data_IF_453186372803
#
_entry.id   IF_453186372803
#
_cell.length_a   1.000
_cell.length_b   1.000
_cell.length_c   1.000
_cell.angle_alpha   90.00
_cell.angle_beta   90.00
_cell.angle_gamma   90.00
#
_symmetry.space_group_name_H-M   'P 1'
#
loop_
_entity.id
_entity.type
_entity.pdbx_description
1 polymer ?
#
# COMPACT_ATOMS: atom_id res chain seq x y z
N UNK A 1 -22.65 23.84 26.06
CA UNK A 1 -23.32 23.40 24.59
C UNK A 1 -22.66 23.02 23.23
N UNK A 2 -21.42 23.82 23.88
CA UNK A 2 -20.05 24.17 22.47
C UNK A 2 -19.90 22.35 22.28
N UNK A 3 -19.14 22.16 23.42
CA UNK A 3 -18.85 20.47 24.26
C UNK A 3 -19.45 19.52 23.53
N UNK A 4 -20.92 19.91 23.70
CA UNK A 4 -22.19 18.52 22.78
C UNK A 4 -21.95 18.58 21.82
N UNK A 5 -22.10 19.62 21.21
CA UNK A 5 -22.01 20.11 19.42
C UNK A 5 -20.67 19.13 19.11
N UNK A 6 -19.48 19.69 20.19
CA UNK A 6 -18.48 18.48 19.43
C UNK A 6 -18.10 17.68 19.65
N UNK A 7 -18.65 16.91 20.80
CA UNK A 7 -18.92 15.52 20.75
C UNK A 7 -19.75 14.86 19.97
N UNK A 8 -20.59 15.24 19.44
CA UNK A 8 -21.82 14.76 18.03
C UNK A 8 -21.01 14.91 17.25
N UNK A 9 -19.66 16.27 16.90
CA UNK A 9 -19.20 15.79 15.51
C UNK A 9 -18.05 14.96 15.79
N UNK A 10 -17.40 14.36 16.38
CA UNK A 10 -16.64 13.52 16.26
C UNK A 10 -17.09 12.34 16.24
N UNK A 11 -18.65 11.85 17.13
CA UNK A 11 -19.16 10.78 16.56
C UNK A 11 -19.76 10.43 15.56
N UNK A 12 -20.24 11.59 14.62
CA UNK A 12 -20.56 11.46 13.23
C UNK A 12 -19.31 11.24 12.19
N UNK A 13 -18.17 11.91 12.58
CA UNK A 13 -16.78 11.17 11.63
C UNK A 13 -16.62 10.20 12.09
N UNK A 14 -16.16 9.66 13.52
CA UNK A 14 -16.35 8.67 13.76
C UNK A 14 -16.74 7.19 12.80
N UNK A 15 -18.38 8.05 12.84
CA UNK A 15 -19.13 6.77 11.85
C UNK A 15 -19.18 6.81 10.41
N UNK A 16 -19.22 7.87 9.64
CA UNK A 16 -18.15 8.25 8.33
C UNK A 16 -17.32 7.65 8.27
N UNK A 17 -16.17 7.72 9.07
CA UNK A 17 -15.25 6.94 8.90
C UNK A 17 -15.39 5.20 8.80
N UNK A 18 -15.69 4.68 9.97
CA UNK A 18 -15.86 3.20 9.95
C UNK A 18 -17.34 2.93 9.01
N UNK A 19 -17.97 3.21 8.45
CA UNK A 19 -18.68 2.77 7.64
C UNK A 19 -18.90 3.17 5.99
N UNK A 20 -18.41 4.24 6.33
CA UNK A 20 -18.53 4.70 4.62
C UNK A 20 -17.02 4.14 4.02
N UNK A 21 -16.22 6.08 4.46
CA UNK A 21 -14.76 5.93 3.88
C UNK A 21 -14.08 5.00 4.32
N UNK A 22 -14.04 4.04 5.40
CA UNK A 22 -12.87 2.96 5.54
C UNK A 22 -13.19 1.47 4.37
N UNK A 23 -14.64 1.68 3.53
CA UNK A 23 -15.64 0.82 3.37
C UNK A 23 -15.06 0.85 1.92
N UNK A 24 -15.08 2.25 1.09
CA UNK A 24 -14.95 2.57 -0.24
C UNK A 24 -13.20 2.20 -0.45
N UNK A 25 -12.45 3.17 0.96
CA UNK A 25 -10.84 2.44 0.59
C UNK A 25 -10.88 0.74 0.34
N UNK A 26 -11.33 -0.28 1.45
CA UNK A 26 -11.58 -1.02 0.77
C UNK A 26 -11.32 -2.22 -0.39
N UNK A 27 -12.91 -1.49 -0.84
CA UNK A 27 -13.24 -1.73 -2.47
C UNK A 27 -12.70 -1.57 -3.14
N UNK A 28 -11.86 -0.37 -2.90
CA UNK A 28 -10.65 0.42 -4.01
C UNK A 28 -9.72 -0.35 -3.86
N UNK A 29 -9.26 -0.66 -3.04
CA UNK A 29 -7.97 -1.80 -3.17
C UNK A 29 -8.11 -3.05 -3.58
N UNK A 30 -9.40 -3.89 -3.47
CA UNK A 30 -9.89 -4.78 -3.56
C UNK A 30 -9.96 -5.02 -5.55
N UNK A 31 -10.53 -4.18 -6.00
CA UNK A 31 -10.29 -4.10 -7.34
C UNK A 31 -8.60 -4.03 -7.70
N UNK A 32 -8.15 -3.05 -7.41
CA UNK A 32 -6.62 -3.08 -8.06
C UNK A 32 -5.77 -4.47 -7.73
N UNK A 33 -6.27 -5.09 -6.64
CA UNK A 33 -5.66 -6.69 -6.45
C UNK A 33 -6.43 -7.85 -7.25
N UNK A 34 -7.63 -7.63 -8.00
CA UNK A 34 -8.57 -8.22 -8.59
C UNK A 34 -7.66 -7.63 -10.02
N UNK A 35 -7.41 -6.83 -10.33
CA UNK A 35 -6.99 -6.50 -11.93
C UNK A 35 -5.28 -7.08 -11.66
N UNK A 36 -4.60 -7.35 -10.76
CA UNK A 36 -3.61 -7.88 -10.69
C UNK A 36 -3.66 -9.23 -10.55
N UNK A 37 -4.45 -9.88 -10.42
CA UNK A 37 -4.86 -11.47 -10.37
C UNK A 37 -5.12 -11.87 -11.62
N UNK A 38 -6.06 -10.77 -12.39
CA UNK A 38 -6.67 -10.63 -13.70
C UNK A 38 -5.17 -10.65 -15.04
N UNK A 39 -4.50 -9.51 -14.50
CA UNK A 39 -3.06 -9.15 -15.23
C UNK A 39 -1.93 -10.67 -15.09
N UNK A 40 -2.22 -11.20 -14.00
CA UNK A 40 -1.18 -12.27 -13.63
C UNK A 40 -1.59 -13.64 -14.68
N UNK A 41 -3.02 -13.99 -15.11
CA UNK A 41 -3.90 -14.53 -16.11
C UNK A 41 -3.54 -14.50 -17.22
N UNK A 42 -4.05 -12.95 -17.96
CA UNK A 42 -3.43 -12.44 -18.45
C UNK A 42 -2.10 -12.82 -19.32
N UNK A 43 -1.18 -12.38 -18.19
CA UNK A 43 0.43 -12.27 -18.71
C UNK A 43 0.87 -14.12 -19.32
N UNK A 44 0.80 -14.87 -18.52
CA UNK A 44 0.54 -16.27 -18.73
C UNK A 44 0.22 -16.90 -19.66
N UNK A 45 -1.09 -17.11 -19.84
CA UNK A 45 -1.33 -16.81 -21.45
C UNK A 45 -0.83 -16.38 -22.57
N UNK A 46 -0.30 -14.94 -22.77
CA UNK A 46 0.81 -14.18 -23.43
C UNK A 46 1.86 -14.36 -23.55
N UNK A 47 2.57 -15.25 -22.95
CA UNK A 47 4.01 -15.46 -22.88
C UNK A 47 4.20 -17.22 -22.82
N UNK A 48 2.80 -18.22 -23.06
CA UNK A 48 2.75 -19.52 -23.17
C UNK A 48 3.58 -20.19 -22.32
N UNK A 49 3.35 -19.31 -20.68
CA UNK A 49 3.86 -20.13 -19.16
C UNK A 49 2.92 -21.19 -18.86
N UNK A 50 2.95 -21.77 -18.43
CA UNK A 50 1.97 -23.09 -18.08
C UNK A 50 1.50 -22.23 -16.63
N UNK A 51 0.04 -22.50 -16.94
CA UNK A 51 -0.99 -21.81 -15.80
C UNK A 51 -1.48 -23.10 -14.73
N UNK A 52 -1.00 -24.56 -15.11
CA UNK A 52 -0.36 -25.13 -13.66
C UNK A 52 0.37 -25.44 -13.42
N UNK A 53 1.47 -24.81 -13.45
CA UNK A 53 3.13 -24.88 -12.65
C UNK A 53 2.38 -24.48 -11.39
N UNK A 54 3.49 -25.03 -9.98
CA UNK A 54 3.47 -24.49 -8.85
C UNK A 54 3.19 -22.80 -8.73
N UNK A 55 4.10 -22.29 -9.85
CA UNK A 55 4.31 -20.97 -9.60
C UNK A 55 3.48 -20.18 -9.62
N UNK A 56 2.18 -20.47 -10.73
CA UNK A 56 1.04 -19.69 -10.80
C UNK A 56 0.22 -20.08 -9.91
N UNK A 57 0.24 -21.55 -8.96
CA UNK A 57 -0.94 -21.70 -8.00
C UNK A 57 -0.55 -21.04 -6.34
N UNK A 58 0.97 -20.55 -6.87
CA UNK A 58 1.26 -20.00 -5.04
C UNK A 58 0.76 -18.22 -6.10
N UNK A 59 1.54 -17.89 -6.88
CA UNK A 59 1.04 -16.48 -6.63
C UNK A 59 -0.42 -16.53 -6.81
N UNK A 60 -1.20 -17.13 -7.41
CA UNK A 60 -2.41 -16.76 -7.19
C UNK A 60 -3.34 -16.50 -5.92
N UNK A 61 -2.56 -17.96 -4.98
CA UNK A 61 -2.86 -18.25 -4.00
C UNK A 61 -2.69 -17.25 -2.91
N UNK A 62 -1.38 -16.21 -2.58
CA UNK A 62 -1.15 -14.99 -2.73
C UNK A 62 -2.19 -13.71 -2.47
N UNK A 63 -2.53 -13.71 -3.84
CA UNK A 63 -3.61 -12.95 -4.53
C UNK A 63 -4.80 -12.79 -3.24
N UNK A 64 -5.21 -14.02 -3.74
CA UNK A 64 -6.19 -14.25 -3.23
C UNK A 64 -6.46 -14.37 -1.50
N UNK A 65 -5.38 -14.32 -0.44
CA UNK A 65 -5.07 -14.50 0.10
C UNK A 65 -4.73 -12.95 0.64
N UNK A 66 -4.67 -12.18 -0.24
CA UNK A 66 -4.61 -10.83 0.02
C UNK A 66 -6.03 -9.99 -0.13
N UNK A 67 -6.88 -10.51 -1.44
CA UNK A 67 -8.10 -10.31 -1.76
C UNK A 67 -9.15 -10.46 -0.45
N UNK A 68 -8.85 -11.85 0.11
CA UNK A 68 -9.79 -11.89 1.19
C UNK A 68 -10.02 -11.66 2.55
N UNK A 69 -8.00 -11.57 3.03
CA UNK A 69 -7.83 -11.22 4.10
C UNK A 69 -7.30 -9.53 4.30
N UNK A 70 -7.51 -8.87 3.08
CA UNK A 70 -7.46 -7.34 3.18
C UNK A 70 -7.78 -6.49 4.67
N UNK A 71 -9.20 -6.51 4.53
CA UNK A 71 -9.69 -6.37 5.65
C UNK A 71 -9.64 -6.04 6.98
N UNK A 72 -8.43 -7.12 7.59
CA UNK A 72 -8.09 -7.82 8.58
C UNK A 72 -6.77 -7.27 8.87
N UNK A 73 -6.33 -6.83 7.97
CA UNK A 73 -4.79 -6.24 8.36
C UNK A 73 -5.03 -4.59 8.97
N UNK A 74 -4.14 -4.28 10.11
CA UNK A 74 -4.56 -3.51 10.45
C UNK A 74 -3.21 -3.45 10.55
N UNK A 75 -2.75 -1.43 10.49
CA UNK A 75 -1.11 -0.78 10.88
C UNK A 75 -0.79 -1.87 12.15
N UNK A 76 -1.67 -1.32 13.14
CA UNK A 76 -1.19 -1.74 14.63
C UNK A 76 -0.42 -3.30 14.77
N UNK A 77 -1.35 -4.35 14.06
CA UNK A 77 -1.12 -5.50 14.20
C UNK A 77 0.23 -6.35 13.51
N UNK A 78 0.30 -5.44 11.96
CA UNK A 78 1.26 -5.63 11.81
C UNK A 78 2.78 -4.45 12.36
N UNK A 79 2.80 -3.77 12.96
CA UNK A 79 3.86 -3.26 13.87
C UNK A 79 4.58 -3.88 14.90
N UNK A 80 3.20 -4.61 15.59
CA UNK A 80 3.56 -5.42 16.15
C UNK A 80 4.15 -6.89 16.05
N UNK A 81 3.71 -7.29 15.03
CA UNK A 81 4.42 -8.51 14.50
C UNK A 81 5.80 -7.98 14.01
N UNK A 82 5.93 -7.01 13.66
CA UNK A 82 7.11 -6.47 12.58
C UNK A 82 8.23 -6.33 13.85
N UNK A 83 7.62 -5.33 15.03
CA UNK A 83 8.48 -5.12 15.86
C UNK A 83 9.42 -6.65 16.67
N UNK A 84 8.33 -7.61 17.00
CA UNK A 84 8.57 -8.52 17.45
C UNK A 84 9.62 -9.58 16.84
N UNK A 85 9.67 -9.75 15.37
CA UNK A 85 10.13 -10.56 14.30
C UNK A 85 11.43 -9.07 14.12
N UNK A 86 11.24 -7.93 14.41
CA UNK A 86 12.80 -7.58 14.10
C UNK A 86 13.78 -7.55 14.84
N UNK A 87 14.02 -7.67 16.15
CA UNK A 87 14.84 -8.25 17.22
C UNK A 87 15.33 -9.42 16.71
N UNK A 88 14.69 -10.55 15.61
CA UNK A 88 15.10 -12.14 15.67
C UNK A 88 15.67 -12.26 14.30
N UNK A 89 16.84 -11.73 13.96
CA UNK A 89 17.36 -11.82 12.33
C UNK A 89 17.02 -13.55 12.17
N UNK A 90 17.44 -14.24 12.93
CA UNK A 90 17.57 -15.63 12.24
C UNK A 90 16.38 -16.16 11.80
N UNK A 91 15.17 -15.85 12.99
CA UNK A 91 13.56 -15.90 12.01
C UNK A 91 13.16 -15.39 11.15
N UNK A 92 13.92 -13.93 11.02
CA UNK A 92 13.71 -12.93 9.61
C UNK A 92 13.99 -13.98 8.58
N UNK A 93 15.39 -14.72 8.60
CA UNK A 93 15.73 -14.97 7.72
C UNK A 93 15.10 -16.35 7.31
N UNK A 94 15.17 -17.83 8.26
CA UNK A 94 13.46 -18.03 8.32
C UNK A 94 12.72 -18.72 7.35
N UNK A 95 11.91 -17.13 7.58
CA UNK A 95 10.75 -17.06 7.21
C UNK A 95 10.87 -16.40 6.18
N UNK A 96 12.07 -15.83 5.46
CA UNK A 96 12.29 -15.27 4.31
C UNK A 96 12.68 -16.56 2.82
N UNK A 97 13.53 -17.61 3.88
CA UNK A 97 13.79 -18.24 2.90
C UNK A 97 12.94 -19.72 2.59
N UNK A 98 11.84 -19.68 3.60
CA UNK A 98 10.99 -20.61 3.52
C UNK A 98 9.71 -19.64 2.81
N UNK A 99 9.86 -18.64 2.63
CA UNK A 99 8.50 -17.62 1.35
C UNK A 99 9.23 -17.87 0.30
N UNK A 100 10.32 -17.96 -0.04
CA UNK A 100 11.26 -17.79 -1.44
C UNK A 100 11.37 -19.08 -2.28
N UNK A 101 11.13 -19.99 -1.58
CA UNK A 101 11.41 -21.73 -1.67
C UNK A 101 9.63 -21.91 -2.49
N UNK A 102 8.82 -20.83 -2.56
CA UNK A 102 7.63 -21.23 -3.61
C UNK A 102 8.10 -20.72 -4.48
N UNK A 103 8.80 -19.94 -4.69
CA UNK A 103 8.67 -18.72 -5.59
C UNK A 103 9.53 -19.25 -6.48
N UNK A 104 10.77 -20.36 -6.77
CA UNK A 104 11.14 -20.54 -7.81
C UNK A 104 10.37 -21.02 -9.12
N UNK A 105 11.26 -20.06 -10.24
CA UNK A 105 10.76 -20.20 -11.21
C UNK A 105 11.83 -20.83 -12.87
N UNK A 106 11.19 -21.14 -13.49
CA UNK A 106 11.93 -21.89 -14.73
C UNK A 106 12.32 -21.24 -15.36
N UNK A 107 11.88 -19.64 -15.66
CA UNK A 107 12.64 -18.65 -16.14
C UNK A 107 13.18 -17.44 -15.67
N UNK A 108 13.86 -16.66 -16.19
CA UNK A 108 14.26 -15.76 -15.46
C UNK A 108 13.32 -14.36 -15.77
N UNK A 109 12.46 -14.60 -16.95
CA UNK A 109 11.43 -13.19 -17.76
C UNK A 109 10.54 -13.79 -16.31
N UNK A 110 9.91 -14.73 -15.77
CA UNK A 110 8.16 -15.14 -15.28
C UNK A 110 9.00 -14.74 -13.86
N UNK A 111 10.21 -15.30 -13.51
CA UNK A 111 11.12 -14.47 -11.99
C UNK A 111 10.87 -12.93 -11.78
N UNK A 112 11.14 -12.49 -12.91
CA UNK A 112 10.89 -10.65 -12.92
C UNK A 112 10.01 -10.20 -12.83
N UNK A 113 8.56 -11.20 -14.06
CA UNK A 113 7.28 -10.73 -13.56
C UNK A 113 6.63 -10.86 -12.11
N UNK A 114 7.00 -12.62 -11.88
CA UNK A 114 6.33 -12.62 -10.35
C UNK A 114 6.63 -11.49 -9.44
N UNK A 115 8.37 -11.42 -9.58
CA UNK A 115 9.04 -10.45 -8.44
C UNK A 115 8.31 -9.05 -8.16
N UNK A 116 8.08 -8.70 -9.66
CA UNK A 116 6.82 -7.49 -10.15
C UNK A 116 5.79 -6.99 -9.48
N UNK A 117 5.51 -8.34 -10.09
CA UNK A 117 3.70 -8.17 -9.73
C UNK A 117 3.47 -8.61 -7.82
N UNK A 118 4.24 -9.45 -7.58
CA UNK A 118 4.98 -9.00 -6.19
C UNK A 118 4.29 -8.02 -4.73
N UNK A 119 5.70 -6.69 -5.71
CA UNK A 119 6.09 -6.03 -5.39
C UNK A 119 4.44 -5.24 -5.04
N UNK A 120 4.24 -4.76 -6.43
CA UNK A 120 2.90 -4.16 -6.42
C UNK A 120 1.58 -4.58 -5.69
N UNK A 121 1.60 -5.95 -5.44
CA UNK A 121 0.42 -6.29 -4.72
C UNK A 121 1.17 -6.14 -2.88
N UNK A 122 2.46 -6.02 -2.92
CA UNK A 122 2.56 -5.71 -1.16
C UNK A 122 1.80 -3.75 -1.22
N UNK A 123 2.27 -3.43 -2.09
CA UNK A 123 2.21 -1.26 -2.39
C UNK A 123 0.74 -1.39 -2.23
N UNK A 124 -0.24 -2.14 -2.76
CA UNK A 124 -1.83 -1.76 -2.31
C UNK A 124 -2.15 -2.14 -1.39
N UNK A 125 -1.63 -3.58 -0.46
CA UNK A 125 -1.89 -3.71 0.96
C UNK A 125 -1.37 -3.05 1.54
N UNK A 126 0.04 -2.22 1.48
CA UNK A 126 0.72 -1.32 2.97
C UNK A 126 -0.38 -0.13 2.50
N UNK A 127 -0.52 0.10 1.39
CA UNK A 127 -1.34 1.48 0.80
C UNK A 127 -2.98 1.25 1.58
N UNK A 128 -3.50 0.15 1.41
CA UNK A 128 -4.95 0.27 2.50
C UNK A 128 -4.45 -0.12 4.21
N UNK A 129 -3.24 -0.50 4.57
CA UNK A 129 -2.77 -0.25 5.84
C UNK A 129 -3.08 0.86 6.30
N UNK A 130 -2.12 1.72 5.88
CA UNK A 130 -1.72 3.16 6.46
C UNK A 130 -3.09 3.72 5.92
N UNK A 131 -3.88 3.81 4.84
CA UNK A 131 -4.92 4.76 4.52
C UNK A 131 -6.50 4.14 5.67
N UNK A 132 -6.15 2.86 6.11
CA UNK A 132 -7.42 2.60 6.78
C UNK A 132 -7.04 2.66 8.04
N UNK A 133 -6.07 2.93 8.46
CA UNK A 133 -5.89 3.33 9.77
C UNK A 133 -6.31 4.99 10.64
N UNK A 134 -7.02 4.93 11.06
CA UNK A 134 -7.79 6.43 11.09
C UNK A 134 -6.88 7.51 11.69
N UNK A 135 -6.07 6.91 12.73
CA UNK A 135 -5.09 8.19 13.32
C UNK A 135 -4.11 8.29 12.28
N UNK A 136 -3.40 7.17 11.35
CA UNK A 136 -2.63 8.01 10.24
C UNK A 136 -3.58 8.70 9.34
N UNK A 137 -4.61 8.59 9.21
CA UNK A 137 -5.47 9.75 8.19
C UNK A 137 -4.87 11.17 9.18
N UNK A 138 -5.53 10.97 10.35
CA UNK A 138 -5.43 12.38 11.18
C UNK A 138 -4.32 12.83 10.82
N UNK A 139 -2.69 11.98 11.38
CA UNK A 139 -1.71 12.47 10.77
C UNK A 139 -1.17 13.24 9.33
N UNK A 140 -2.14 12.55 8.12
CA UNK A 140 -2.31 12.95 6.74
C UNK A 140 -2.68 14.02 6.96
N UNK A 141 -3.80 14.13 7.08
CA UNK A 141 -4.64 15.37 7.35
C UNK A 141 -4.14 16.96 8.03
N UNK A 142 -3.24 16.30 9.43
CA UNK A 142 -2.71 17.41 9.96
C UNK A 142 -1.34 17.92 9.38
N UNK A 143 -0.59 17.13 8.71
CA UNK A 143 0.64 17.54 8.27
C UNK A 143 0.55 18.27 6.55
N UNK A 144 -0.99 17.46 5.63
CA UNK A 144 -1.02 18.26 4.32
C UNK A 144 -0.91 19.20 4.13
N UNK A 145 -1.46 20.37 4.96
CA UNK A 145 -1.41 21.60 4.81
C UNK A 145 0.06 22.27 5.14
N UNK A 146 0.73 21.94 6.03
CA UNK A 146 2.59 22.10 6.27
C UNK A 146 3.17 21.46 4.79
N UNK A 147 2.94 20.37 4.56
CA UNK A 147 3.62 20.22 2.88
C UNK A 147 3.15 21.21 2.31
N UNK A 148 1.99 21.57 1.77
CA UNK A 148 1.26 21.86 0.82
C UNK A 148 1.86 23.47 0.68
N UNK A 149 2.26 24.25 1.98
CA UNK A 149 2.61 25.61 2.08
C UNK A 149 4.20 25.24 1.80
N UNK A 150 4.81 24.46 2.46
CA UNK A 150 6.25 23.93 2.08
C UNK A 150 6.44 24.09 0.40
N UNK A 151 5.60 22.91 -0.26
CA UNK A 151 5.89 22.75 -1.67
C UNK A 151 5.88 23.84 -2.18
N UNK A 152 4.48 25.07 -1.61
CA UNK A 152 3.81 26.43 -2.65
C UNK A 152 5.22 27.02 -2.47
N UNK A 153 6.23 27.06 -1.31
CA UNK A 153 6.98 28.10 -0.95
C UNK A 153 8.16 27.54 -2.03
N UNK A 154 8.76 26.36 -2.15
CA UNK A 154 9.53 25.76 -2.60
C UNK A 154 9.85 26.03 -4.23
N UNK A 155 8.14 26.10 -4.87
CA UNK A 155 7.58 26.53 -5.81
C UNK A 155 7.59 28.03 -6.44
N UNK A 156 7.38 28.41 -5.28
CA UNK A 156 7.61 29.98 -5.36
C UNK A 156 8.82 30.43 -5.64
N UNK A 157 9.99 29.86 -4.68
CA UNK A 157 11.08 30.28 -4.32
C UNK A 157 11.93 30.08 -5.87
N UNK A 158 11.43 28.97 -6.58
CA UNK A 158 11.73 28.15 -7.74
C UNK A 158 11.59 29.41 -8.87
N UNK A 159 10.34 29.46 -8.50
CA UNK A 159 9.84 30.10 -9.64
C UNK A 159 9.95 32.02 -9.91
N UNK A 160 10.19 32.33 -8.56
CA UNK A 160 11.09 33.76 -8.29
C UNK A 160 12.33 33.90 -8.82
N UNK A 161 13.22 32.43 -8.56
CA UNK A 161 14.66 32.11 -9.39
C UNK A 161 14.70 32.16 -11.02
N UNK A 162 13.22 31.96 -11.48
CA UNK A 162 12.74 31.91 -13.17
C UNK A 162 12.32 32.92 -13.47
N UNK A 163 12.09 33.45 -12.45
CA UNK A 163 11.38 34.95 -13.15
C UNK A 163 10.31 35.27 -14.23
N UNK A 164 9.01 35.52 -13.85
CA UNK A 164 8.22 36.38 -14.73
C UNK A 164 6.89 36.13 -15.30
N UNK A 165 6.77 34.87 -15.95
CA UNK A 165 5.77 34.52 -16.98
C UNK A 165 4.96 33.02 -17.04
N UNK A 166 4.67 32.27 -15.75
CA UNK A 166 3.91 31.12 -15.76
C UNK A 166 3.22 30.97 -14.05
N UNK A 167 2.45 31.79 -14.23
CA UNK A 167 1.64 31.39 -12.83
C UNK A 167 0.11 30.40 -13.07
N UNK A 168 0.34 30.33 -14.30
CA UNK A 168 -1.54 29.69 -14.74
C UNK A 168 -0.98 28.14 -14.94
N UNK A 169 -0.19 28.28 -15.99
CA UNK A 169 -0.21 26.39 -16.35
C UNK A 169 0.50 26.05 -15.15
N UNK A 170 0.24 25.74 -13.91
CA UNK A 170 0.91 25.38 -12.69
C UNK A 170 -0.03 24.60 -11.73
N UNK A 171 -1.64 24.94 -11.70
CA UNK A 171 -2.73 24.67 -10.87
C UNK A 171 -3.40 23.58 -11.45
N UNK A 172 -2.90 22.66 -12.34
CA UNK A 172 -3.23 21.37 -13.35
C UNK A 172 -2.02 20.44 -12.73
N UNK A 173 -0.51 21.10 -13.13
CA UNK A 173 0.44 20.10 -11.97
C UNK A 173 0.10 20.10 -10.63
N UNK A 174 -0.56 21.03 -9.90
CA UNK A 174 -0.78 20.90 -8.51
C UNK A 174 -1.43 19.62 -8.14
N UNK A 175 -2.64 19.32 -8.97
CA UNK A 175 -3.40 17.77 -8.61
C UNK A 175 -1.97 16.58 -8.71
N UNK A 176 -1.65 16.57 -9.71
CA UNK A 176 -0.32 15.62 -9.79
C UNK A 176 0.65 15.65 -8.71
N UNK A 177 1.06 16.82 -8.24
CA UNK A 177 2.49 17.04 -7.50
C UNK A 177 1.35 16.49 -6.03
N UNK A 178 -0.01 16.71 -5.99
CA UNK A 178 -0.19 16.36 -4.81
C UNK A 178 -0.85 15.15 -4.72
N UNK A 179 -0.95 14.22 -5.61
CA UNK A 179 -1.16 12.73 -5.49
C UNK A 179 0.63 12.02 -6.01
N UNK A 180 1.13 12.74 -6.75
CA UNK A 180 2.75 12.55 -6.46
C UNK A 180 3.17 11.84 -4.97
N UNK A 181 2.98 13.40 -4.52
CA UNK A 181 3.36 13.72 -2.67
C UNK A 181 2.50 12.70 -1.97
N UNK A 182 1.20 12.93 -1.71
CA UNK A 182 0.77 11.32 -1.01
C UNK A 182 1.57 10.07 -1.60
N UNK A 183 1.51 9.84 -2.95
CA UNK A 183 2.48 8.62 -3.13
C UNK A 183 4.00 8.43 -2.70
N UNK A 184 4.54 9.39 -2.11
CA UNK A 184 5.72 9.68 -1.74
C UNK A 184 6.19 9.55 -0.22
N UNK A 185 4.89 10.04 0.54
CA UNK A 185 5.27 10.54 1.96
C UNK A 185 4.65 8.70 1.93
N UNK A 186 3.58 8.37 1.65
CA UNK A 186 3.07 6.70 1.78
C UNK A 186 4.30 6.05 1.07
N UNK A 187 4.86 6.26 0.36
CA UNK A 187 6.60 5.41 -0.28
C UNK A 187 7.26 5.63 1.10
N UNK A 188 7.74 6.69 1.70
CA UNK A 188 8.49 7.04 2.51
C UNK A 188 8.33 6.40 4.08
N UNK A 189 6.46 6.77 4.12
CA UNK A 189 6.32 6.21 5.82
C UNK A 189 6.48 4.57 5.40
N UNK A 190 6.02 3.79 4.58
CA UNK A 190 6.39 2.30 3.99
C UNK A 190 7.71 1.96 4.22
N UNK A 191 8.70 2.67 3.62
CA UNK A 191 9.88 2.47 3.35
C UNK A 191 10.79 3.02 4.45
N UNK A 192 10.01 3.84 5.84
CA UNK A 192 10.87 3.91 7.26
C UNK A 192 10.16 3.06 8.41
N UNK A 193 8.83 2.32 8.25
CA UNK A 193 8.41 1.57 9.15
C UNK A 193 8.54 0.05 8.97
N UNK A 194 8.45 0.05 7.60
CA UNK A 194 7.92 -1.13 6.89
C UNK A 194 9.14 -2.09 6.00
N UNK A 195 8.92 -3.36 6.89
CA UNK A 195 10.17 -4.39 6.13
C UNK A 195 9.14 -4.92 5.28
N UNK A 196 9.60 -4.72 4.02
CA UNK A 196 8.57 -5.12 2.62
C UNK A 196 8.41 -7.26 2.81
N UNK A 197 9.58 -7.38 2.77
CA UNK A 197 9.21 -9.18 3.43
C UNK A 197 8.49 -9.51 4.35
N UNK A 198 7.54 -8.76 5.32
CA UNK A 198 7.23 -9.24 6.52
C UNK A 198 5.71 -9.26 5.70
N UNK A 199 5.36 -8.38 5.17
CA UNK A 199 3.74 -7.89 4.50
C UNK A 199 3.69 -9.41 3.79
N UNK A 200 4.42 -9.81 3.00
CA UNK A 200 4.35 -11.30 2.51
C UNK A 200 4.08 -12.33 3.25
N UNK A 201 4.74 -12.72 3.98
CA UNK A 201 4.58 -13.94 5.13
C UNK A 201 3.63 -13.69 5.77
N UNK A 202 2.81 -12.49 5.99
CA UNK A 202 2.12 -12.51 6.94
C UNK A 202 0.85 -12.91 6.22
N UNK A 203 0.53 -12.59 5.07
CA UNK A 203 -0.24 -12.92 3.89
C UNK A 203 -0.63 -14.48 3.86
N UNK A 204 0.70 -15.05 3.38
CA UNK A 204 0.72 -16.08 3.03
C UNK A 204 0.45 -17.08 4.02
N UNK A 205 0.72 -16.96 5.15
CA UNK A 205 0.33 -17.74 6.48
C UNK A 205 -0.89 -17.79 6.25
N UNK A 206 -1.62 -16.67 6.29
CA UNK A 206 -3.45 -16.91 6.68
C UNK A 206 -3.69 -17.49 5.89
N UNK A 207 -3.36 -17.47 4.76
CA UNK A 207 -4.01 -18.49 3.48
C UNK A 207 -3.41 -19.93 3.27
N UNK A 208 -2.23 -20.44 3.66
CA UNK A 208 -1.79 -21.56 3.90
C UNK A 208 -2.37 -22.59 5.17
N UNK A 209 -2.59 -22.06 5.73
CA UNK A 209 -2.92 -22.39 7.15
C UNK A 209 -4.50 -22.97 7.33
N UNK A 210 -5.45 -23.34 6.26
CA UNK A 210 -6.60 -23.97 6.00
C UNK A 210 -6.70 -24.88 4.34
#
# INVERSE_FOLDING_TARGET
MELIIAGIGILLINLMWRKMLKRSLLDTHRDKLFDLRDNLRATFRKNDWDMNSPIYRHVRDLLNGYLRYTERFSYSEFNYIETAVKHNKDLQRAMKERFERNFVCDSVDQSKYIAALRHEARQIMMSYMLTSSGWMVLLIVFFLPIVVVVMLLGGFIRALKASGLSVFTKMVELREVCTSFVRLTLAFIAAAVLTEDLVEEYSYRQAAYR
#
